data_IF_556304194717
#
_entry.id   IF_556304194717
#
_cell.length_a   1.000
_cell.length_b   1.000
_cell.length_c   1.000
_cell.angle_alpha   90.00
_cell.angle_beta   90.00
_cell.angle_gamma   90.00
#
_symmetry.space_group_name_H-M   'P 1'
#
loop_
_entity.id
_entity.type
_entity.pdbx_description
1 polymer ?
#
# COMPACT_ATOMS: atom_id res chain seq x y z
N UNK A 1 -9.76 9.17 -4.27
CA UNK A 1 -11.29 8.54 -5.02
C UNK A 1 -10.63 7.80 -6.39
N UNK A 2 -9.87 8.57 -6.91
CA UNK A 2 -9.37 8.08 -8.30
C UNK A 2 -8.87 6.42 -8.39
N UNK A 3 -7.70 6.06 -7.80
CA UNK A 3 -7.46 4.62 -7.38
C UNK A 3 -8.58 3.83 -7.14
N UNK A 4 -9.35 3.74 -6.41
CA UNK A 4 -10.59 3.33 -5.74
C UNK A 4 -11.44 3.08 -7.27
N UNK A 5 -11.64 3.88 -7.42
CA UNK A 5 -13.00 4.21 -9.06
C UNK A 5 -12.15 3.34 -9.90
N UNK A 6 -10.89 3.62 -10.47
CA UNK A 6 -10.29 2.84 -11.32
C UNK A 6 -10.24 1.12 -11.12
N UNK A 7 -10.36 0.43 -9.71
CA UNK A 7 -9.92 -0.44 -9.41
C UNK A 7 -11.63 -0.77 -9.51
N UNK A 8 -12.85 -0.28 -9.13
CA UNK A 8 -14.01 -0.64 -9.21
C UNK A 8 -14.73 -1.03 -10.89
N UNK A 9 -14.40 0.01 -11.61
CA UNK A 9 -14.54 0.23 -12.92
C UNK A 9 -13.55 -1.20 -13.26
N UNK A 10 -12.41 -1.61 -12.98
CA UNK A 10 -11.85 -2.56 -13.99
C UNK A 10 -12.69 -4.09 -13.24
N UNK A 11 -12.78 -4.39 -11.77
CA UNK A 11 -13.02 -4.95 -11.48
C UNK A 11 -14.94 -5.21 -11.77
N UNK A 12 -15.30 -4.64 -12.39
CA UNK A 12 -16.68 -4.28 -12.89
C UNK A 12 -16.57 -4.33 -14.63
N UNK A 13 -15.59 -5.32 -15.39
CA UNK A 13 -15.65 -5.16 -16.31
C UNK A 13 -15.13 -4.15 -17.12
N UNK A 14 -14.60 -3.40 -16.98
CA UNK A 14 -13.62 -2.35 -17.63
C UNK A 14 -12.96 -2.58 -18.31
N UNK A 15 -12.34 -3.01 -19.68
CA UNK A 15 -11.13 -3.12 -20.50
C UNK A 15 -10.10 -2.36 -20.76
N UNK A 16 -10.50 -1.50 -20.36
CA UNK A 16 -9.02 -0.27 -20.21
C UNK A 16 -7.92 -0.92 -19.64
N UNK A 17 -6.42 -0.87 -20.51
CA UNK A 17 -5.37 -1.38 -20.02
C UNK A 17 -4.67 -0.99 -18.66
N UNK A 18 -4.33 -1.19 -17.78
CA UNK A 18 -3.66 -0.94 -16.31
C UNK A 18 -2.30 -1.61 -15.87
N UNK A 19 -1.20 -0.98 -15.78
CA UNK A 19 -0.03 -1.37 -15.09
C UNK A 19 -0.12 -2.00 -13.91
N UNK A 20 0.47 -3.16 -14.11
CA UNK A 20 0.62 -4.12 -13.16
C UNK A 20 1.87 -3.35 -11.80
N UNK A 21 1.42 -3.88 -10.96
CA UNK A 21 2.73 -3.79 -9.69
C UNK A 21 2.44 -5.18 -8.66
N UNK A 22 3.41 -5.62 -8.85
CA UNK A 22 3.76 -7.10 -7.86
C UNK A 22 2.33 -8.32 -8.39
N UNK A 23 2.45 -8.16 -9.29
CA UNK A 23 1.03 -8.76 -10.13
C UNK A 23 -0.35 -8.74 -10.43
N UNK A 24 -0.81 -7.53 -9.72
CA UNK A 24 -1.86 -6.74 -9.30
C UNK A 24 -2.09 -5.59 -10.31
N UNK A 25 -3.31 -5.23 -10.82
CA UNK A 25 -3.60 -3.94 -11.95
C UNK A 25 -4.26 -3.03 -10.67
N UNK A 26 -4.80 -3.79 -9.80
CA UNK A 26 -5.14 -2.62 -8.26
C UNK A 26 -3.92 -1.85 -7.87
N UNK A 27 -3.29 -2.91 -7.15
CA UNK A 27 -1.63 -2.10 -6.79
C UNK A 27 -1.78 -1.02 -7.84
N UNK A 28 -1.32 -2.05 -8.86
CA UNK A 28 -0.48 -0.72 -9.81
C UNK A 28 -1.39 0.36 -9.82
N UNK A 29 -2.50 0.64 -10.15
CA UNK A 29 -3.12 1.97 -10.03
C UNK A 29 -3.36 2.40 -8.12
N UNK A 30 -3.17 1.55 -7.51
CA UNK A 30 -2.89 1.90 -6.69
C UNK A 30 -1.86 2.88 -6.22
N UNK A 31 -0.46 2.43 -6.50
CA UNK A 31 0.39 3.32 -6.63
C UNK A 31 0.95 3.93 -7.35
N UNK A 32 0.29 4.45 -8.76
CA UNK A 32 0.25 5.23 -9.12
C UNK A 32 -0.50 6.03 -9.26
N UNK A 33 -1.69 6.32 -9.47
CA UNK A 33 -2.54 7.06 -9.36
C UNK A 33 -3.23 8.25 -7.94
N UNK A 34 -2.86 7.98 -6.63
CA UNK A 34 -2.42 9.54 -5.94
C UNK A 34 -1.04 10.08 -5.97
N UNK A 35 -0.14 9.22 -6.80
CA UNK A 35 0.61 10.27 -6.89
C UNK A 35 0.80 11.44 -7.73
N UNK A 36 0.05 10.66 -8.50
CA UNK A 36 0.03 11.22 -10.05
C UNK A 36 -1.13 12.89 -9.98
N UNK A 37 -2.48 12.37 -9.24
CA UNK A 37 -3.13 13.35 -8.61
C UNK A 37 -2.21 14.61 -7.63
N UNK A 38 -1.59 13.87 -7.03
CA UNK A 38 -0.95 15.07 -5.69
C UNK A 38 0.27 15.82 -6.62
N UNK A 39 0.87 15.20 -7.71
CA UNK A 39 1.74 15.76 -8.57
C UNK A 39 0.99 17.15 -9.47
N UNK A 40 -0.40 16.34 -9.96
CA UNK A 40 -0.67 17.73 -10.77
C UNK A 40 -1.12 18.61 -9.43
N UNK A 41 -1.74 18.28 -8.38
CA UNK A 41 -2.03 19.40 -7.57
C UNK A 41 -1.13 20.78 -7.14
N UNK A 42 -0.14 19.52 -6.65
CA UNK A 42 1.07 20.32 -6.61
C UNK A 42 1.77 21.20 -7.76
N UNK A 43 1.65 21.26 -8.85
CA UNK A 43 2.21 21.47 -9.78
C UNK A 43 3.25 20.78 -10.45
N UNK A 44 4.26 20.19 -9.66
CA UNK A 44 5.53 19.50 -9.94
C UNK A 44 5.72 19.41 -11.59
N UNK A 45 7.42 19.34 -11.53
CA UNK A 45 7.60 18.86 -13.01
C UNK A 45 7.70 17.21 -13.12
N UNK A 46 7.92 17.21 -14.58
CA UNK A 46 7.32 15.34 -15.08
C UNK A 46 8.56 14.68 -14.45
N UNK A 47 9.89 15.33 -13.85
CA UNK A 47 11.33 14.79 -13.96
C UNK A 47 10.78 14.43 -12.42
N UNK A 48 9.82 15.50 -11.17
CA UNK A 48 9.67 14.81 -9.81
C UNK A 48 8.68 13.92 -9.93
N UNK A 49 7.55 14.04 -10.59
CA UNK A 49 6.67 13.11 -10.88
C UNK A 49 7.09 11.76 -11.20
N UNK A 50 8.22 11.16 -11.70
CA UNK A 50 8.60 9.95 -12.07
C UNK A 50 9.27 9.73 -10.88
N UNK A 51 10.35 10.25 -10.29
CA UNK A 51 11.04 9.85 -8.96
C UNK A 51 10.06 9.89 -8.35
N UNK A 52 9.09 10.02 -7.82
CA UNK A 52 7.80 9.99 -7.17
C UNK A 52 7.22 8.48 -7.50
N UNK A 53 6.70 8.24 -8.82
CA UNK A 53 6.54 7.37 -9.12
C UNK A 53 7.33 5.90 -9.04
N UNK A 54 8.54 6.03 -9.87
CA UNK A 54 9.89 5.08 -9.00
C UNK A 54 9.89 4.75 -7.83
N UNK A 55 9.48 5.92 -6.70
CA UNK A 55 9.40 5.75 -5.25
C UNK A 55 8.69 4.93 -4.92
N UNK A 56 7.36 5.25 -5.21
CA UNK A 56 6.04 4.70 -4.88
C UNK A 56 5.79 2.76 -5.41
N UNK A 57 6.40 3.05 -6.56
CA UNK A 57 6.61 1.35 -7.18
C UNK A 57 7.47 0.75 -6.42
N UNK A 58 8.98 1.18 -6.34
CA UNK A 58 9.98 0.33 -5.73
C UNK A 58 9.47 -0.20 -4.21
N UNK A 59 8.80 1.10 -3.51
CA UNK A 59 8.69 0.63 -2.24
C UNK A 59 7.62 -0.08 -1.96
N UNK A 60 6.52 -0.43 -2.84
CA UNK A 60 5.86 -1.29 -2.79
C UNK A 60 6.51 -3.07 -3.08
N UNK A 61 7.03 -2.60 -3.99
CA UNK A 61 7.51 -4.24 -4.89
C UNK A 61 8.70 -4.57 -3.83
N UNK A 62 9.51 -3.24 -2.97
CA UNK A 62 10.17 -4.35 -2.03
C UNK A 62 9.40 -4.46 -0.91
N UNK A 63 8.22 -3.99 0.03
CA UNK A 63 7.29 -4.80 0.98
C UNK A 63 6.41 -5.89 0.23
N UNK A 64 6.74 -6.13 -0.96
CA UNK A 64 5.76 -7.77 -1.54
C UNK A 64 6.96 -8.64 -1.60
N UNK A 65 8.26 -8.11 -1.99
CA UNK A 65 9.31 -9.30 -1.52
C UNK A 65 9.20 -10.36 -0.39
N UNK A 66 9.32 -9.39 0.83
CA UNK A 66 8.63 -10.16 2.17
C UNK A 66 7.74 -11.23 2.07
N UNK A 67 6.28 -10.65 1.98
CA UNK A 67 5.39 -10.86 1.93
C UNK A 67 4.97 -12.09 0.79
N UNK A 68 5.54 -11.99 -0.16
CA UNK A 68 4.97 -13.10 -1.28
C UNK A 68 3.70 -12.47 -2.39
N UNK A 69 4.17 -12.75 -3.54
CA UNK A 69 2.74 -12.58 -4.57
C UNK A 69 1.25 -12.97 -4.30
N UNK A 70 1.42 -14.31 -3.41
CA UNK A 70 0.01 -14.88 -3.38
C UNK A 70 0.26 -14.65 -1.78
N UNK A 71 -0.72 -13.86 -1.07
CA UNK A 71 -0.99 -14.27 0.02
C UNK A 71 -2.31 -13.26 0.72
N UNK A 72 -3.09 -14.20 2.02
CA UNK A 72 -3.80 -13.49 2.52
C UNK A 72 -3.53 -12.11 3.06
N UNK A 73 -2.47 -11.63 3.29
CA UNK A 73 -1.65 -9.93 3.18
C UNK A 73 -2.62 -9.50 2.47
N UNK A 74 -3.85 -8.21 2.36
CA UNK A 74 -3.93 -7.46 1.36
C UNK A 74 -2.99 -6.44 0.91
N UNK A 75 -2.68 -6.65 -1.21
CA UNK A 75 -1.92 -5.85 -1.75
C UNK A 75 -1.95 -4.80 -1.58
N UNK A 76 -3.44 -3.97 -1.63
CA UNK A 76 -4.07 -2.55 -1.51
C UNK A 76 -3.47 -2.09 -0.42
N UNK A 77 -2.86 -2.68 0.75
CA UNK A 77 -2.11 -2.60 2.27
C UNK A 77 -0.45 -1.36 1.73
N UNK A 78 0.79 -2.74 0.93
CA UNK A 78 1.71 -2.14 0.25
C UNK A 78 1.77 -1.39 -0.52
N UNK A 79 0.18 -1.30 -1.14
CA UNK A 79 0.69 -0.36 -2.38
C UNK A 79 -0.13 1.09 -2.02
N UNK A 80 -1.03 1.24 -1.12
CA UNK A 80 -0.92 2.62 -0.38
C UNK A 80 0.17 2.83 0.71
N UNK A 81 0.52 1.76 1.14
CA UNK A 81 1.84 2.90 1.64
C UNK A 81 3.07 3.33 1.09
N UNK A 82 3.26 2.13 -0.15
CA UNK A 82 4.12 2.96 -1.34
C UNK A 82 3.41 4.10 -2.19
N UNK A 83 2.63 4.05 -2.06
CA UNK A 83 1.67 5.49 -2.83
C UNK A 83 1.71 6.74 -1.66
N UNK A 84 1.75 6.80 -0.19
CA UNK A 84 2.31 7.29 0.47
C UNK A 84 3.90 7.89 0.93
N UNK A 85 4.46 7.02 0.94
CA UNK A 85 5.93 7.47 0.30
C UNK A 85 5.76 8.45 -0.74
N UNK A 86 5.30 7.70 -2.12
CA UNK A 86 5.17 9.04 -3.30
C UNK A 86 4.93 10.17 -3.22
N UNK A 87 3.76 10.49 -1.87
CA UNK A 87 3.34 11.61 -1.69
C UNK A 87 4.19 12.35 -0.71
N UNK A 88 4.57 11.89 0.18
CA UNK A 88 5.44 12.21 0.80
C UNK A 88 7.13 13.06 0.56
N UNK A 89 7.35 12.18 -0.91
CA UNK A 89 8.46 12.60 -1.63
C UNK A 89 8.12 13.87 -2.18
N UNK A 90 7.07 14.17 -2.89
CA UNK A 90 6.31 15.08 -3.37
C UNK A 90 6.50 16.09 -2.46
N UNK A 91 5.89 16.20 -1.41
CA UNK A 91 6.01 17.49 -0.20
C UNK A 91 7.15 17.76 0.39
N UNK A 92 8.14 17.09 -0.15
CA UNK A 92 9.44 17.28 0.06
C UNK A 92 9.85 16.87 1.28
N UNK A 93 9.58 15.25 1.93
CA UNK A 93 10.16 14.91 3.22
C UNK A 93 11.25 14.22 2.96
N UNK A 94 12.26 13.95 3.48
CA UNK A 94 13.35 13.38 3.24
C UNK A 94 13.15 11.68 3.30
N UNK A 95 14.80 11.35 3.20
CA UNK A 95 14.37 9.51 3.74
C UNK A 95 14.27 9.12 5.27
N UNK A 96 14.16 10.13 6.51
CA UNK A 96 13.44 9.35 7.44
C UNK A 96 11.82 9.36 7.29
N UNK A 97 11.19 10.59 6.85
CA UNK A 97 9.70 11.26 6.89
C UNK A 97 9.44 9.73 5.88
N UNK A 98 9.98 10.12 4.62
CA UNK A 98 9.32 8.57 3.90
C UNK A 98 9.15 7.21 4.16
N UNK A 99 10.37 7.21 5.40
CA UNK A 99 10.86 5.10 6.03
C UNK A 99 9.23 5.79 7.01
N UNK A 100 9.32 6.42 8.08
CA UNK A 100 8.06 6.67 8.69
C UNK A 100 6.44 6.50 8.10
N UNK A 101 6.30 7.60 7.39
CA UNK A 101 5.24 7.53 6.39
C UNK A 101 4.81 6.14 6.48
N UNK A 102 6.04 5.13 5.72
CA UNK A 102 5.47 3.89 5.46
C UNK A 102 5.62 2.51 6.41
N UNK A 103 6.02 3.03 7.43
CA UNK A 103 6.05 2.02 8.98
C UNK A 103 4.33 2.57 9.64
N UNK A 104 4.06 3.91 9.76
CA UNK A 104 2.93 4.29 10.30
C UNK A 104 1.59 3.54 9.71
N UNK A 105 1.90 3.95 7.63
CA UNK A 105 0.88 3.01 6.89
C UNK A 105 0.74 1.76 7.01
N UNK A 106 1.49 0.93 7.21
CA UNK A 106 1.40 -0.82 7.22
C UNK A 106 1.33 -1.10 8.47
N UNK A 107 1.74 -0.28 9.72
CA UNK A 107 0.82 -0.68 11.25
C UNK A 107 -0.53 -0.22 11.41
N UNK A 108 -0.75 0.55 10.59
CA UNK A 108 -2.50 1.04 10.77
C UNK A 108 -3.31 0.13 9.95
N UNK A 109 -2.78 -0.45 8.69
CA UNK A 109 -3.53 -1.79 7.86
C UNK A 109 -3.09 -2.95 7.77
N UNK A 110 -1.98 -3.25 8.37
CA UNK A 110 -1.45 -4.44 8.20
C UNK A 110 -2.71 -5.81 8.24
N UNK A 111 -3.79 -5.73 8.84
CA UNK A 111 -4.77 -6.40 9.43
C UNK A 111 -5.98 -6.66 8.27
N UNK A 112 -5.46 -6.26 7.12
CA UNK A 112 -6.39 -5.69 5.83
C UNK A 112 -6.37 -7.51 5.05
N UNK A 113 -7.15 -8.16 5.43
CA UNK A 113 -7.10 -9.44 4.42
C UNK A 113 -7.23 -9.38 3.04
N UNK A 114 -7.02 -10.24 2.12
CA UNK A 114 -7.14 -10.42 0.76
C UNK A 114 -8.11 -11.58 0.61
N UNK A 115 -9.52 -11.43 0.03
CA UNK A 115 -10.40 -12.09 -0.21
C UNK A 115 -10.42 -12.41 -1.54
N UNK A 116 -9.77 -12.19 -2.60
CA UNK A 116 -9.72 -12.21 -4.36
C UNK A 116 -10.12 -10.97 -4.63
N UNK A 117 -9.72 -10.67 -5.96
CA UNK A 117 -10.22 -9.76 -6.31
C UNK A 117 -11.55 -9.18 -6.84
N UNK A 118 -12.20 -8.55 -6.44
CA UNK A 118 -13.58 -7.97 -6.22
C UNK A 118 -14.11 -6.58 -6.35
N UNK A 119 -15.04 -5.95 -6.37
CA UNK A 119 -15.39 -5.04 -6.30
C UNK A 119 -15.04 -3.67 -4.88
N UNK A 120 -15.63 -5.15 -3.66
CA UNK A 120 -14.86 -4.49 -2.49
C UNK A 120 -13.55 -4.10 -2.20
N UNK A 121 -12.55 -4.25 -3.43
CA UNK A 121 -10.99 -4.07 -3.44
C UNK A 121 -10.79 -2.42 -3.78
N UNK A 122 -12.15 -2.12 -4.25
CA UNK A 122 -12.16 -0.37 -4.10
C UNK A 122 -12.41 0.20 -2.90
N UNK A 123 -13.32 -0.46 -1.55
CA UNK A 123 -13.40 0.45 -0.36
C UNK A 123 -11.44 0.14 0.18
N UNK A 124 -10.67 -1.33 0.49
CA UNK A 124 -9.58 -1.96 1.36
C UNK A 124 -8.41 -0.55 0.22
N UNK A 125 -8.86 -0.04 -1.16
CA UNK A 125 -7.95 0.66 -1.69
C UNK A 125 -7.86 1.96 -1.03
N UNK A 126 -8.88 2.60 -1.23
CA UNK A 126 -9.25 4.05 -0.48
C UNK A 126 -8.75 3.95 0.80
N UNK A 127 -9.43 3.06 1.44
CA UNK A 127 -8.47 3.01 3.04
C UNK A 127 -6.67 2.78 3.17
N UNK A 128 -6.34 2.22 2.35
CA UNK A 128 -4.79 1.86 2.51
C UNK A 128 -4.50 3.08 1.82
N UNK A 129 -4.61 3.84 0.49
CA UNK A 129 -4.35 5.01 0.51
C UNK A 129 -4.43 6.25 1.34
N UNK A 130 -5.91 6.34 2.50
CA UNK A 130 -5.82 7.08 3.19
C UNK A 130 -4.86 6.83 4.33
N UNK A 131 -4.62 5.30 4.82
CA UNK A 131 -3.29 5.37 5.39
C UNK A 131 -2.35 5.79 5.08
N UNK A 132 -1.58 5.84 4.00
CA UNK A 132 -0.87 6.43 3.61
C UNK A 132 -0.22 7.49 3.85
N UNK A 133 -1.18 8.50 3.52
CA UNK A 133 -1.35 9.83 3.71
C UNK A 133 -2.07 10.05 5.40
N UNK A 134 -2.16 9.58 6.08
CA UNK A 134 -2.27 9.86 7.55
C UNK A 134 -0.83 9.60 8.28
N UNK A 135 -0.22 8.28 7.60
CA UNK A 135 1.14 7.98 8.01
C UNK A 135 2.42 8.75 7.57
N UNK A 136 2.13 10.24 6.72
CA UNK A 136 2.57 10.68 6.30
C UNK A 136 2.67 12.05 7.64
N UNK A 137 1.10 12.22 7.59
CA UNK A 137 0.55 13.45 8.53
C UNK A 137 1.14 13.27 10.06
N UNK A 138 1.02 12.10 10.65
CA UNK A 138 1.38 11.09 11.56
C UNK A 138 3.14 11.61 12.15
N UNK A 139 3.41 11.92 11.12
CA UNK A 139 5.43 11.68 11.19
C UNK A 139 5.49 13.28 11.20
N UNK A 140 4.92 14.41 10.52
CA UNK A 140 5.41 15.77 10.27
C UNK A 140 4.92 16.29 12.02
N UNK A 141 3.72 15.46 12.55
CA UNK A 141 3.29 15.99 13.98
C UNK A 141 3.78 15.15 14.98
N UNK A 142 5.37 14.36 14.37
CA UNK A 142 5.60 14.19 15.58
C UNK A 142 5.01 12.74 16.28
N UNK A 143 4.24 12.10 15.50
CA UNK A 143 2.96 11.39 16.38
C UNK A 143 3.35 10.03 15.67
N UNK A 144 4.58 9.57 15.10
CA UNK A 144 5.36 8.30 14.91
C UNK A 144 4.91 6.88 15.69
N UNK A 145 4.43 5.96 15.17
CA UNK A 145 4.31 5.06 16.19
C UNK A 145 5.58 4.59 16.76
N UNK A 146 5.82 4.06 17.62
CA UNK A 146 7.10 3.60 18.69
C UNK A 146 7.29 2.00 18.75
N UNK A 147 8.53 1.65 18.40
CA UNK A 147 8.62 0.52 18.81
C UNK A 147 8.03 0.06 20.12
N UNK A 148 7.81 -1.28 19.77
CA UNK A 148 7.21 -1.51 20.82
C UNK A 148 4.93 -1.49 20.43
N UNK A 149 4.75 -0.62 19.69
CA UNK A 149 3.72 -0.77 19.42
C UNK A 149 2.94 -1.74 18.59
N UNK A 150 2.86 -2.85 19.24
CA UNK A 150 2.47 -3.95 18.16
C UNK A 150 3.44 -5.15 17.39
N UNK A 151 3.21 -4.64 16.36
CA UNK A 151 3.88 -5.10 15.36
C UNK A 151 5.15 -3.80 14.44
N UNK A 152 4.93 -2.80 15.35
CA UNK A 152 6.17 -1.97 15.40
C UNK A 152 7.71 -2.37 15.51
N UNK A 153 8.68 -2.14 14.79
CA UNK A 153 10.35 -2.55 14.99
C UNK A 153 10.87 -1.34 15.20
N UNK A 154 12.25 -1.58 15.66
CA UNK A 154 12.70 -0.47 16.02
C UNK A 154 13.25 0.42 14.94
N UNK A 155 13.31 -0.05 13.68
CA UNK A 155 13.23 0.94 12.45
C UNK A 155 12.11 0.55 12.03
N UNK A 156 11.41 1.32 10.75
CA UNK A 156 10.91 0.80 9.48
C UNK A 156 11.20 -0.40 9.37
N UNK A 157 12.13 -0.37 8.67
CA UNK A 157 12.80 -1.75 7.97
C UNK A 157 12.35 -2.95 8.74
N UNK A 158 12.36 -2.88 10.15
CA UNK A 158 12.24 -4.01 10.77
C UNK A 158 10.72 -3.95 10.70
N UNK A 159 10.04 -3.18 10.88
CA UNK A 159 8.62 -2.78 10.66
C UNK A 159 8.10 -3.81 9.30
N UNK A 160 8.00 -3.03 8.00
CA UNK A 160 8.49 -3.75 6.75
C UNK A 160 8.41 -5.54 6.93
N UNK A 161 9.87 -5.61 7.56
CA UNK A 161 10.38 -6.97 7.80
C UNK A 161 9.05 -8.10 9.16
N UNK A 162 8.53 -7.06 10.01
CA UNK A 162 7.47 -8.15 10.90
C UNK A 162 5.88 -8.44 10.40
N UNK A 163 5.92 -7.50 9.32
CA UNK A 163 4.36 -7.27 8.28
C UNK A 163 4.87 -8.55 7.54
N UNK A 164 6.35 -8.33 6.85
CA UNK A 164 6.20 -9.37 5.79
C UNK A 164 6.08 -10.80 6.36
N UNK A 165 6.53 -11.24 7.65
CA UNK A 165 6.78 -12.46 8.08
C UNK A 165 4.82 -12.77 8.87
N UNK A 166 4.67 -11.79 9.02
CA UNK A 166 3.58 -11.92 9.41
C UNK A 166 2.46 -12.07 8.18
N UNK A 167 2.61 -11.95 6.99
CA UNK A 167 1.53 -12.02 5.66
C UNK A 167 2.27 -13.31 5.32
N UNK A 168 3.56 -13.83 5.08
CA UNK A 168 3.87 -15.04 4.35
C UNK A 168 3.63 -16.52 5.43
N UNK A 169 4.25 -16.07 6.86
CA UNK A 169 4.32 -17.00 7.84
C UNK A 169 3.12 -17.52 8.22
N UNK A 170 2.22 -15.81 8.87
CA UNK A 170 1.18 -16.05 10.07
C UNK A 170 0.16 -15.97 9.48
N UNK A 171 -0.25 -15.57 8.18
CA UNK A 171 -1.57 -15.93 7.47
C UNK A 171 -1.50 -17.10 6.70
N UNK A 172 -0.49 -18.27 6.94
CA UNK A 172 -1.22 -19.41 5.64
C UNK A 172 -2.45 -20.12 6.34
N UNK A 173 -3.02 -20.32 7.57
CA UNK A 173 -4.20 -20.59 7.98
C UNK A 173 -4.91 -19.77 7.46
N UNK A 174 -4.73 -18.47 7.58
CA UNK A 174 -5.95 -17.23 7.61
C UNK A 174 -6.56 -17.59 5.80
N UNK A 175 -5.38 -17.99 4.68
CA UNK A 175 -5.81 -18.03 3.26
C UNK A 175 -6.45 -18.88 3.37
N UNK A 176 -5.93 -20.66 3.68
CA UNK A 176 -6.96 -21.63 3.49
C UNK A 176 -8.25 -21.25 4.13
N UNK A 177 -8.63 -21.10 5.27
CA UNK A 177 -10.06 -20.23 5.60
C UNK A 177 -10.51 -19.41 4.50
N UNK A 178 -9.91 -18.48 4.13
CA UNK A 178 -10.47 -17.61 2.90
C UNK A 178 -11.40 -18.58 2.02
N UNK A 179 -10.34 -19.40 1.12
CA UNK A 179 -10.42 -20.11 0.31
C UNK A 179 -11.23 -20.87 0.90
N UNK A 180 -11.73 -21.98 1.82
CA UNK A 180 -12.78 -22.36 1.95
C UNK A 180 -13.93 -21.90 1.91
N UNK A 181 -14.25 -21.05 2.77
CA UNK A 181 -15.47 -19.53 2.63
C UNK A 181 -15.93 -19.37 1.50
N UNK A 182 -14.92 -18.72 0.92
CA UNK A 182 -14.93 -18.40 -0.59
C UNK A 182 -15.64 -19.36 -1.82
N UNK A 183 -15.04 -21.02 -1.69
CA UNK A 183 -16.04 -22.32 -1.96
C UNK A 183 -17.20 -22.84 -1.32
N UNK A 184 -17.80 -22.18 -0.32
CA UNK A 184 -18.67 -22.16 0.74
C UNK A 184 -18.85 -23.89 1.11
N UNK A 185 -17.37 -24.36 1.35
CA UNK A 185 -16.92 -24.92 2.28
C UNK A 185 -17.38 -24.68 3.90
#
# INVERSE_FOLDING_TARGET
AYAAAGSDGRMNGCELPVVINSGSGNQGMTTSLPVIEYAKELNVSDEKLYRALCLSNLTTIHQKTSIGRLSAFCGAVSAGAGAGAGIAYLLGSDLDGISHTVANAIATTGGIVCDGAKASCASKIATAVEAGILGYNMHIQDQDFQPDDGLVGDTPEDTISNIGRLGKEGMKSTNEEIIKIMVGN
#
